data_IF_447728417506
#
_entry.id   IF_447728417506
#
_cell.length_a   1.000
_cell.length_b   1.000
_cell.length_c   1.000
_cell.angle_alpha   90.00
_cell.angle_beta   90.00
_cell.angle_gamma   90.00
#
_symmetry.space_group_name_H-M   'P 1'
#
loop_
_entity.id
_entity.type
_entity.pdbx_description
1 polymer ?
#
# COMPACT_ATOMS: atom_id res chain seq x y z
N UNK A 1 -11.89 -8.11 8.98
CA UNK A 1 -11.65 -8.38 7.37
C UNK A 1 -11.15 -7.16 6.29
N UNK A 2 -10.11 -7.59 5.73
CA UNK A 2 -9.36 -6.45 5.21
C UNK A 2 -9.35 -6.86 3.75
N UNK A 3 -10.41 -7.54 3.19
CA UNK A 3 -11.11 -7.58 1.73
C UNK A 3 -12.66 -7.35 2.08
N UNK A 4 -12.92 -6.24 1.57
CA UNK A 4 -14.76 -6.23 1.41
C UNK A 4 -14.56 -6.59 -0.33
N UNK A 5 -14.99 -7.92 -0.17
CA UNK A 5 -15.59 -8.37 -1.10
C UNK A 5 -17.06 -8.08 -2.46
N UNK A 6 -17.95 -6.96 -1.32
CA UNK A 6 -19.32 -6.72 -1.88
C UNK A 6 -18.46 -5.77 -2.52
N UNK A 7 -17.73 -4.48 -2.21
CA UNK A 7 -16.95 -3.53 -2.83
C UNK A 7 -16.35 -3.80 -4.42
N UNK A 8 -15.34 -4.84 -4.00
CA UNK A 8 -14.81 -5.14 -4.85
C UNK A 8 -15.46 -5.46 -5.68
N UNK A 9 -16.39 -6.27 -6.11
CA UNK A 9 -17.97 -6.96 -6.53
C UNK A 9 -18.39 -6.14 -7.27
N UNK A 10 -18.96 -4.70 -6.77
CA UNK A 10 -19.49 -3.96 -7.39
C UNK A 10 -19.04 -3.16 -8.20
N UNK A 11 -17.22 -3.26 -8.13
CA UNK A 11 -16.47 -2.54 -9.29
C UNK A 11 -16.02 -3.39 -10.40
N UNK A 12 -16.45 -4.65 -10.63
CA UNK A 12 -16.20 -5.51 -11.26
C UNK A 12 -17.76 -6.18 -12.25
N UNK A 13 -18.64 -5.50 -12.01
CA UNK A 13 -19.97 -5.73 -12.69
C UNK A 13 -20.83 -7.15 -11.66
N UNK A 14 -20.01 -7.15 -10.54
CA UNK A 14 -20.76 -8.92 -9.98
C UNK A 14 -19.90 -9.97 -10.90
N UNK A 15 -18.93 -9.81 -11.45
CA UNK A 15 -17.68 -10.58 -12.04
C UNK A 15 -17.11 -11.18 -11.29
N UNK A 16 -17.14 -12.52 -10.78
CA UNK A 16 -16.03 -12.69 -9.71
C UNK A 16 -14.70 -13.71 -10.98
N UNK A 17 -14.77 -13.93 -12.29
CA UNK A 17 -13.57 -14.13 -12.15
C UNK A 17 -12.48 -13.12 -12.87
N UNK A 18 -12.89 -11.88 -13.23
CA UNK A 18 -11.87 -10.57 -13.02
C UNK A 18 -11.92 -10.51 -11.67
N UNK A 19 -12.60 -10.47 -11.20
CA UNK A 19 -12.58 -9.97 -8.91
C UNK A 19 -11.47 -11.28 -8.39
N UNK A 20 -11.24 -12.69 -9.05
CA UNK A 20 -10.06 -13.68 -8.91
C UNK A 20 -8.77 -12.98 -8.96
N UNK A 21 -9.29 -12.53 -11.04
CA UNK A 21 -8.15 -12.11 -11.70
C UNK A 21 -6.88 -10.85 -11.16
N UNK A 22 -7.94 -9.99 -10.45
CA UNK A 22 -7.30 -8.71 -10.17
C UNK A 22 -6.67 -9.25 -8.46
N UNK A 23 -7.17 -9.84 -7.44
CA UNK A 23 -6.21 -10.35 -6.57
C UNK A 23 -5.24 -11.41 -6.92
N UNK A 24 -5.29 -11.70 -8.11
CA UNK A 24 -4.07 -12.48 -8.58
C UNK A 24 -3.12 -11.84 -9.24
N UNK A 25 -3.50 -10.65 -9.98
CA UNK A 25 -2.52 -10.31 -10.58
C UNK A 25 -1.78 -8.64 -8.96
N UNK A 26 -2.00 -8.82 -7.75
CA UNK A 26 -2.05 -8.30 -6.89
C UNK A 26 -1.30 -8.80 -6.26
N UNK A 27 -1.36 -10.16 -6.17
CA UNK A 27 -0.04 -10.84 -5.59
C UNK A 27 1.05 -10.86 -6.77
N UNK A 28 0.90 -11.42 -7.84
CA UNK A 28 1.50 -11.31 -8.97
C UNK A 28 2.77 -10.31 -8.73
N UNK A 29 2.36 -9.13 -8.81
CA UNK A 29 3.19 -7.92 -8.68
C UNK A 29 3.71 -8.06 -7.41
N UNK A 30 3.30 -8.17 -6.69
CA UNK A 30 3.92 -7.73 -5.12
C UNK A 30 5.21 -9.04 -4.72
N UNK A 31 4.50 -10.11 -4.89
CA UNK A 31 5.23 -11.25 -4.81
C UNK A 31 6.20 -12.44 -6.04
N UNK A 32 5.96 -11.83 -7.21
CA UNK A 32 6.51 -12.20 -8.00
C UNK A 32 7.82 -11.24 -8.75
N UNK A 33 7.01 -9.91 -9.15
CA UNK A 33 7.80 -8.89 -10.23
C UNK A 33 9.21 -8.22 -9.58
N UNK A 34 9.98 -8.32 -9.75
CA UNK A 34 11.61 -8.20 -9.03
C UNK A 34 10.90 -6.53 -8.84
N UNK A 35 10.64 -5.63 -9.80
CA UNK A 35 10.70 -4.05 -9.46
C UNK A 35 9.74 -4.02 -8.51
N UNK A 36 9.09 -4.48 -9.04
CA UNK A 36 7.70 -4.21 -7.70
C UNK A 36 7.84 -4.38 -6.54
N UNK A 37 8.64 -5.51 -6.20
CA UNK A 37 8.81 -6.21 -5.02
C UNK A 37 10.56 -5.17 -4.39
N UNK A 38 11.22 -5.08 -5.36
CA UNK A 38 12.13 -3.73 -4.89
C UNK A 38 11.74 -2.56 -4.20
N UNK A 39 10.02 -2.11 -5.13
CA UNK A 39 9.27 -0.95 -4.30
C UNK A 39 8.96 -0.61 -3.16
N UNK A 40 8.09 -2.02 -3.19
CA UNK A 40 7.84 -2.33 -1.91
C UNK A 40 8.42 -2.54 -0.36
N UNK A 41 9.78 -3.02 -0.66
CA UNK A 41 10.71 -3.47 0.26
C UNK A 41 11.33 -1.92 0.18
N UNK A 42 11.71 -0.95 -0.27
CA UNK A 42 12.11 0.34 -0.28
C UNK A 42 11.08 1.16 0.54
N UNK A 43 9.80 1.14 0.43
CA UNK A 43 8.76 1.37 1.82
C UNK A 43 8.76 0.51 2.90
N UNK A 44 8.99 -0.57 3.01
CA UNK A 44 9.28 -1.40 3.92
C UNK A 44 10.20 -1.70 5.06
N UNK A 45 11.00 -1.10 4.25
CA UNK A 45 12.25 -0.90 4.85
C UNK A 45 12.76 0.44 5.56
N UNK A 46 12.59 1.59 4.81
CA UNK A 46 12.41 3.18 4.90
C UNK A 46 11.78 3.06 6.20
N UNK A 47 12.67 4.63 7.25
CA UNK A 47 12.43 4.75 8.44
C UNK A 47 12.02 6.36 8.09
N UNK A 48 11.23 7.08 8.87
CA UNK A 48 10.50 8.19 8.80
C UNK A 48 11.83 9.27 8.58
N UNK A 49 12.62 8.80 9.00
CA UNK A 49 14.14 10.06 8.84
C UNK A 49 14.90 10.22 7.77
N UNK A 50 15.14 8.99 7.38
CA UNK A 50 15.45 8.83 5.83
C UNK A 50 14.99 9.66 4.91
N UNK A 51 13.45 9.04 4.95
CA UNK A 51 12.15 9.71 3.85
C UNK A 51 12.40 10.94 4.59
N UNK A 52 12.12 11.46 5.33
CA UNK A 52 12.49 12.85 5.10
C UNK A 52 13.66 13.95 4.90
N UNK A 53 14.45 13.52 4.83
CA UNK A 53 15.94 13.95 4.78
C UNK A 53 16.66 13.68 3.46
N UNK A 54 16.07 12.77 2.87
CA UNK A 54 16.74 12.47 1.08
C UNK A 54 14.92 12.66 0.24
N UNK A 55 15.01 13.51 -0.78
CA UNK A 55 14.39 13.89 -1.51
C UNK A 55 13.57 12.88 -2.51
N UNK A 56 14.33 12.08 -2.76
CA UNK A 56 14.70 10.67 -4.10
C UNK A 56 13.85 9.84 -3.27
N UNK A 57 14.10 9.40 -2.14
CA UNK A 57 13.67 8.93 -1.24
C UNK A 57 12.13 9.07 -0.73
N UNK A 58 11.93 10.05 -0.66
CA UNK A 58 10.77 10.72 -0.08
C UNK A 58 9.58 10.35 -1.65
N UNK A 59 10.34 10.79 -2.69
CA UNK A 59 9.15 10.68 -4.09
C UNK A 59 9.56 9.29 -4.35
N UNK A 60 10.08 8.07 -4.21
CA UNK A 60 9.88 6.91 -4.10
C UNK A 60 8.88 6.03 -3.48
N UNK A 61 9.17 6.62 -2.12
CA UNK A 61 7.96 6.28 -1.14
C UNK A 61 6.92 6.47 -1.64
N UNK A 62 6.61 8.18 -1.75
CA UNK A 62 5.25 8.42 -2.16
C UNK A 62 4.48 7.40 -3.23
N UNK A 63 6.12 7.67 -4.64
CA UNK A 63 4.91 7.40 -5.63
C UNK A 63 4.62 5.60 -5.30
N UNK A 64 5.13 4.63 -4.86
CA UNK A 64 5.09 3.14 -4.67
C UNK A 64 3.77 2.97 -3.66
N UNK A 65 3.46 4.56 -2.61
CA UNK A 65 2.31 4.16 -1.83
C UNK A 65 0.99 4.46 -2.52
N UNK A 66 1.34 5.89 -3.77
CA UNK A 66 0.19 6.00 -4.93
C UNK A 66 -0.08 4.51 -5.46
N UNK A 67 1.01 3.93 -6.12
CA UNK A 67 0.09 3.05 -6.88
C UNK A 67 -0.03 1.40 -6.15
N UNK A 68 0.32 1.52 -4.98
CA UNK A 68 -0.13 0.78 -3.60
C UNK A 68 -1.92 0.81 -3.53
N UNK A 69 -2.20 2.37 -3.12
CA UNK A 69 -3.32 2.30 -2.98
C UNK A 69 -4.35 2.18 -4.18
N UNK A 70 -3.83 2.75 -4.95
CA UNK A 70 -4.84 2.18 -6.42
C UNK A 70 -4.95 0.76 -6.58
N UNK A 71 -4.33 0.00 -6.20
CA UNK A 71 -4.24 -1.65 -6.64
C UNK A 71 -5.03 -2.31 -5.73
N UNK A 72 -4.61 -1.16 -4.11
CA UNK A 72 -5.83 -1.83 -3.15
C UNK A 72 -7.29 -1.44 -3.34
N UNK A 73 -7.49 -0.66 -3.65
CA UNK A 73 -8.90 -0.35 -3.84
C UNK A 73 -9.60 -0.70 -5.20
N UNK A 74 -9.03 -1.44 -6.05
CA UNK A 74 -9.13 -2.13 -7.08
C UNK A 74 -9.95 -3.75 -6.48
N UNK A 75 -9.56 -4.38 -5.21
CA UNK A 75 -9.19 -5.71 -5.14
C UNK A 75 -10.29 -5.39 -3.81
N UNK A 76 -10.52 -4.49 -3.00
CA UNK A 76 -11.61 -4.35 -2.09
C UNK A 76 -10.82 -4.23 -0.43
N UNK A 77 -9.70 -3.96 -0.78
CA UNK A 77 -8.66 -3.99 0.61
C UNK A 77 -8.44 -2.22 0.82
N UNK A 78 -9.76 -2.08 1.24
CA UNK A 78 -10.12 -0.07 1.85
C UNK A 78 -8.65 0.18 2.56
N UNK A 79 -8.59 -1.02 3.94
CA UNK A 79 -7.74 -0.64 4.96
C UNK A 79 -6.48 -0.57 4.37
N UNK A 80 -5.89 -1.35 3.41
CA UNK A 80 -4.71 -1.18 3.18
C UNK A 80 -4.58 0.10 2.03
N UNK A 81 -5.52 0.32 1.22
CA UNK A 81 -5.40 1.71 0.63
C UNK A 81 -5.50 3.06 1.25
N UNK A 82 -6.25 3.21 2.22
CA UNK A 82 -6.20 3.86 2.80
C UNK A 82 -4.76 4.64 3.92
N UNK A 83 -4.16 3.24 4.29
CA UNK A 83 -2.54 3.17 4.89
C UNK A 83 -2.15 3.43 4.21
N UNK A 84 -1.88 3.17 2.85
CA UNK A 84 -1.07 4.15 1.79
C UNK A 84 -1.68 5.72 1.50
N UNK A 85 -2.14 5.88 1.22
CA UNK A 85 -2.68 7.09 1.19
C UNK A 85 -2.54 8.00 1.77
N UNK A 86 -2.32 7.86 3.43
CA UNK A 86 -1.87 8.43 4.91
C UNK A 86 -0.28 8.82 4.44
N UNK A 87 0.37 7.92 4.02
CA UNK A 87 1.72 8.02 3.78
C UNK A 87 2.46 9.17 2.49
N UNK A 88 1.09 8.61 1.29
CA UNK A 88 0.60 9.48 -0.13
C UNK A 88 0.74 10.80 0.55
N UNK A 89 -0.40 11.13 1.09
CA UNK A 89 -0.67 12.46 1.98
C UNK A 89 0.62 13.14 2.32
N UNK A 90 0.97 12.65 3.34
CA UNK A 90 1.72 13.16 4.24
C UNK A 90 3.02 13.54 3.58
N UNK A 91 3.38 12.72 2.57
CA UNK A 91 4.82 13.00 1.76
C UNK A 91 4.48 13.97 0.45
N UNK A 92 3.29 14.14 -0.10
CA UNK A 92 2.68 15.47 -0.43
C UNK A 92 2.93 16.71 -0.52
N UNK A 93 2.77 16.62 1.22
CA UNK A 93 2.42 18.09 1.48
C UNK A 93 4.04 18.83 1.94
N UNK A 94 4.55 19.88 1.34
CA UNK A 94 5.88 20.21 1.60
C UNK A 94 5.76 20.47 3.10
N UNK A 95 5.14 21.40 3.76
CA UNK A 95 5.63 21.82 4.78
C UNK A 95 5.70 21.20 6.30
N UNK A 96 5.45 19.22 5.60
CA UNK A 96 6.05 17.90 6.62
C UNK A 96 7.56 17.97 6.14
N UNK A 97 8.18 18.38 6.89
CA UNK A 97 9.34 18.12 6.36
C UNK A 97 10.01 17.47 7.83
N UNK A 98 11.48 17.86 8.23
CA UNK A 98 12.21 16.89 9.46
C UNK A 98 11.80 17.68 10.66
N UNK A 99 11.04 16.93 11.41
CA UNK A 99 10.79 17.71 12.66
C UNK A 99 10.47 16.01 13.28
N UNK A 100 10.59 16.55 14.80
CA UNK A 100 10.50 15.28 15.68
C UNK A 100 9.13 14.37 15.67
N UNK A 101 8.18 15.66 15.95
CA UNK A 101 6.52 15.45 15.44
C UNK A 101 6.13 14.71 14.41
N UNK A 102 6.52 15.42 12.84
CA UNK A 102 6.43 14.64 11.57
C UNK A 102 7.03 13.21 11.66
N UNK A 103 8.35 13.24 12.09
CA UNK A 103 8.80 11.38 11.86
C UNK A 103 8.40 10.45 12.58
N UNK A 104 7.52 10.83 14.06
CA UNK A 104 6.89 9.83 15.12
C UNK A 104 5.72 10.02 13.88
N UNK A 105 5.29 10.48 13.25
CA UNK A 105 3.72 10.47 12.77
C UNK A 105 3.57 9.69 11.61
N UNK A 106 5.23 9.90 10.56
CA UNK A 106 5.39 9.26 9.55
C UNK A 106 5.79 7.85 9.75
N UNK A 107 6.40 7.49 11.17
CA UNK A 107 6.65 6.10 11.40
C UNK A 107 5.69 5.63 11.87
N UNK A 108 4.52 6.13 12.46
CA UNK A 108 3.69 5.86 12.85
C UNK A 108 2.76 5.12 11.17
N UNK A 109 2.06 5.86 10.10
CA UNK A 109 1.90 5.41 8.96
C UNK A 109 2.60 4.38 7.99
N UNK A 110 4.31 4.39 8.57
CA UNK A 110 4.90 3.06 7.63
C UNK A 110 4.44 1.71 8.61
N UNK A 111 4.34 1.83 9.95
CA UNK A 111 4.38 0.42 10.71
C UNK A 111 2.85 0.06 10.56
N UNK A 112 1.51 0.98 10.40
CA UNK A 112 0.35 0.77 10.20
C UNK A 112 0.19 0.08 8.51
N UNK A 113 0.39 0.46 7.88
CA UNK A 113 0.61 -0.17 6.49
C UNK A 113 1.43 -1.40 6.28
N UNK A 114 2.73 -1.28 6.84
CA UNK A 114 2.65 -2.62 6.78
C UNK A 114 2.13 -3.76 7.69
N UNK A 115 1.84 -3.43 8.73
CA UNK A 115 0.95 -4.25 9.45
C UNK A 115 -0.38 -4.77 8.44
N UNK A 116 -1.34 -3.86 7.92
CA UNK A 116 -2.10 -3.58 7.08
C UNK A 116 -1.85 -4.75 5.48
N UNK A 117 -0.81 -4.54 5.53
CA UNK A 117 -0.26 -5.32 4.27
C UNK A 117 -0.19 -6.46 4.63
N UNK A 118 0.13 -7.10 5.55
CA UNK A 118 0.67 -8.53 5.97
C UNK A 118 -0.61 -9.18 5.85
N UNK A 119 -1.48 -8.14 6.69
CA UNK A 119 -2.71 -9.11 7.10
C UNK A 119 -3.93 -9.08 5.82
N UNK A 120 -4.06 -7.93 4.98
CA UNK A 120 -4.10 -8.23 3.46
C UNK A 120 -3.43 -9.35 2.70
N UNK A 121 -2.48 -8.98 2.85
CA UNK A 121 -2.51 -10.47 1.55
C UNK A 121 -2.13 -12.08 2.35
N UNK A 122 -2.28 -12.04 3.78
CA UNK A 122 -2.64 -13.26 4.45
C UNK A 122 -4.07 -13.99 4.16
N UNK A 123 -5.27 -12.81 3.65
CA UNK A 123 -6.61 -12.87 3.48
C UNK A 123 -6.85 -13.13 2.03
N UNK A 124 -5.88 -12.29 0.81
CA UNK A 124 -6.00 -12.80 -0.60
C UNK A 124 -5.40 -14.05 -0.40
N UNK A 125 -4.70 -14.96 0.11
CA UNK A 125 -4.08 -15.93 -0.15
C UNK A 125 -5.49 -17.04 0.17
N UNK A 126 -5.69 -16.83 1.23
CA UNK A 126 -6.98 -17.81 2.33
C UNK A 126 -7.78 -17.65 0.66
N UNK A 127 -8.42 -17.09 -0.11
CA UNK A 127 -9.72 -16.45 -0.70
C UNK A 127 -9.20 -17.36 -2.00
N UNK A 128 -7.79 -17.36 -2.65
CA UNK A 128 -7.18 -17.41 -3.99
C UNK A 128 -7.20 -19.40 -3.51
N UNK A 129 -6.82 -19.90 -2.36
CA UNK A 129 -6.48 -21.29 -2.29
C UNK A 129 -7.68 -22.14 -2.11
#
# INVERSE_FOLDING_TARGET
MYLDRAAAMELVDGDMEIYMSLLETFIEAYEKDATEIERLKTLFDSNAEAVLSDGDLRENVRKTAHKIKGSSYMVGASILGDSAKDIEKFLVEPSNIKTPANVELLNGFLAKFKENYVNTLKEMKTVIS
#
